data_IF_941682055888
#
_entry.id   IF_941682055888
#
_cell.length_a   1.000
_cell.length_b   1.000
_cell.length_c   1.000
_cell.angle_alpha   90.00
_cell.angle_beta   90.00
_cell.angle_gamma   90.00
#
_symmetry.space_group_name_H-M   'P 1'
#
loop_
_entity.id
_entity.type
_entity.pdbx_description
1 polymer ?
#
# COMPACT_ATOMS: atom_id res chain seq x y z
N UNK A 1 -1.02 -16.21 20.14
CA UNK A 1 0.75 -17.07 19.03
C UNK A 1 -0.19 -16.66 17.68
N UNK A 2 0.94 -15.16 17.04
CA UNK A 2 0.32 -14.61 15.96
C UNK A 2 -0.46 -15.97 14.70
N UNK A 3 -1.84 -15.33 14.48
CA UNK A 3 -2.19 -16.21 13.31
C UNK A 3 -1.72 -16.19 12.14
N UNK A 4 -1.18 -17.55 11.53
CA UNK A 4 -0.47 -17.51 10.33
C UNK A 4 -1.20 -16.94 9.12
N UNK A 5 -2.47 -16.89 8.81
CA UNK A 5 -3.59 -16.01 7.92
C UNK A 5 -3.23 -14.77 7.76
N UNK A 6 -3.02 -14.10 8.70
CA UNK A 6 -2.82 -12.48 8.73
C UNK A 6 -1.65 -11.96 7.98
N UNK A 7 -1.71 -11.35 6.84
CA UNK A 7 -0.51 -10.45 6.55
C UNK A 7 -0.22 -8.53 7.60
N UNK A 8 -1.54 -8.22 7.35
CA UNK A 8 -1.03 -6.92 8.32
C UNK A 8 -2.60 -6.91 9.34
N UNK A 9 -1.90 -6.97 10.31
CA UNK A 9 -2.88 -6.48 11.81
C UNK A 9 -2.77 -4.93 12.48
N UNK A 10 -3.67 -4.31 12.66
CA UNK A 10 -3.65 -3.24 13.44
C UNK A 10 -4.91 -3.07 14.46
N UNK A 11 -4.33 -2.77 15.60
CA UNK A 11 -5.48 -2.93 17.10
C UNK A 11 -5.15 -1.60 17.58
N UNK A 12 -6.40 -0.75 17.64
CA UNK A 12 -6.53 -0.21 18.36
C UNK A 12 -5.89 1.37 17.75
N UNK A 13 -5.40 1.55 16.51
CA UNK A 13 -3.84 2.58 16.14
C UNK A 13 -5.13 3.92 16.49
N UNK A 14 -3.92 4.53 17.23
CA UNK A 14 -4.61 6.33 17.21
C UNK A 14 -3.14 7.23 16.81
N UNK A 15 -3.63 8.28 16.54
CA UNK A 15 -2.17 9.10 16.32
C UNK A 15 -3.08 10.67 16.52
N UNK A 16 -2.37 11.20 17.69
CA UNK A 16 -2.29 12.29 17.67
C UNK A 16 -1.53 13.53 17.20
N UNK A 17 -1.71 14.78 16.92
CA UNK A 17 -0.65 15.89 16.83
C UNK A 17 -1.45 16.84 17.28
N UNK A 18 -0.36 17.11 18.78
CA UNK A 18 -1.09 18.07 19.65
C UNK A 18 -2.44 17.94 20.05
N UNK A 19 -3.36 19.07 19.85
CA UNK A 19 -4.90 18.76 19.61
C UNK A 19 -5.87 18.06 18.63
N UNK A 20 -4.93 18.09 17.33
CA UNK A 20 -5.91 17.44 16.12
C UNK A 20 -5.23 15.80 16.54
N UNK A 21 -6.79 14.39 16.54
CA UNK A 21 -6.65 13.29 16.32
C UNK A 21 -6.48 13.25 14.52
N UNK A 22 -5.17 12.63 13.96
CA UNK A 22 -5.67 11.86 12.70
C UNK A 22 -6.01 11.18 12.72
N UNK A 23 -5.86 9.78 13.34
CA UNK A 23 -6.53 8.92 13.64
C UNK A 23 -7.27 8.07 14.95
N UNK A 24 -7.93 7.82 14.93
CA UNK A 24 -8.93 7.25 16.31
C UNK A 24 -9.22 5.71 16.73
N UNK A 25 -8.82 5.29 17.61
CA UNK A 25 -9.27 3.50 17.60
C UNK A 25 -9.38 2.45 16.71
N UNK A 26 -8.79 3.37 15.66
CA UNK A 26 -8.41 1.91 14.16
C UNK A 26 -8.49 0.72 14.04
N UNK A 27 -8.78 -0.27 13.90
CA UNK A 27 -8.85 -1.54 13.94
C UNK A 27 -8.84 -2.25 13.01
N UNK A 28 -7.72 -3.04 12.47
CA UNK A 28 -7.84 -3.61 10.81
C UNK A 28 -7.30 -4.70 10.77
N UNK A 29 -7.65 -5.31 10.13
CA UNK A 29 -6.90 -7.17 9.82
C UNK A 29 -6.93 -6.94 7.90
N UNK A 30 -5.53 -7.58 7.40
CA UNK A 30 -5.94 -8.36 6.30
C UNK A 30 -4.97 -9.05 5.89
N UNK A 31 -5.99 -10.35 5.47
CA UNK A 31 -5.66 -11.90 4.92
C UNK A 31 -4.28 -11.69 4.51
N UNK A 32 -3.46 -12.77 4.22
CA UNK A 32 -2.75 -13.24 3.28
C UNK A 32 -3.16 -13.46 1.76
N UNK A 33 -2.54 -12.54 0.68
CA UNK A 33 -3.31 -12.39 -0.26
C UNK A 33 -4.25 -11.33 -1.18
N UNK A 34 -4.79 -10.88 0.17
CA UNK A 34 -5.92 -9.79 0.11
C UNK A 34 -5.66 -8.74 -0.91
N UNK A 35 -6.31 -8.30 -1.78
CA UNK A 35 -5.82 -6.92 -2.41
C UNK A 35 -6.55 -5.92 -1.48
N UNK A 36 -6.40 -4.70 -0.71
CA UNK A 36 -7.66 -4.09 0.03
C UNK A 36 -7.57 -2.78 -0.45
N UNK A 37 -8.71 -2.22 -1.07
CA UNK A 37 -8.72 -0.41 -1.18
C UNK A 37 -8.61 -0.05 0.10
N UNK A 38 -7.60 0.92 0.76
CA UNK A 38 -8.39 1.64 1.72
C UNK A 38 -8.64 3.17 0.68
N UNK A 39 -9.86 3.44 1.31
CA UNK A 39 -10.61 4.65 0.80
C UNK A 39 -10.68 5.66 2.00
N UNK A 40 -11.08 7.00 1.73
CA UNK A 40 -10.83 7.83 2.30
C UNK A 40 -11.07 9.59 1.31
N UNK A 41 -11.71 10.63 1.91
CA UNK A 41 -11.27 11.81 1.54
C UNK A 41 -9.80 12.42 2.15
N UNK A 42 -9.29 13.44 1.33
CA UNK A 42 -8.44 13.93 1.45
C UNK A 42 -8.39 14.46 3.46
N UNK A 43 -7.15 13.95 4.11
CA UNK A 43 -7.53 14.45 5.75
C UNK A 43 -7.90 13.62 6.45
N UNK A 44 -8.59 12.26 5.75
CA UNK A 44 -8.99 11.38 6.45
C UNK A 44 -8.50 10.14 7.78
N UNK A 45 -6.82 10.46 7.18
CA UNK A 45 -6.43 10.09 8.34
C UNK A 45 -5.15 8.54 7.34
N UNK A 46 -5.78 8.92 6.00
CA UNK A 46 -4.75 7.07 5.14
C UNK A 46 -3.60 7.23 5.05
N UNK A 47 -2.53 8.39 4.94
CA UNK A 47 -1.25 8.22 4.93
C UNK A 47 -1.28 8.44 6.07
N UNK A 48 -1.45 8.65 7.16
CA UNK A 48 -1.00 8.78 8.41
C UNK A 48 -1.19 7.09 9.28
N UNK A 49 -2.56 6.67 8.67
CA UNK A 49 -2.83 4.79 9.11
C UNK A 49 -1.45 4.53 8.35
N UNK A 50 -1.18 4.57 6.83
CA UNK A 50 0.28 3.15 6.50
C UNK A 50 1.49 3.75 6.79
N UNK A 51 1.26 5.38 7.37
CA UNK A 51 2.55 5.64 8.05
C UNK A 51 3.30 4.74 9.06
N UNK A 52 1.92 4.64 10.09
CA UNK A 52 2.01 3.60 11.36
C UNK A 52 2.48 2.20 11.24
N UNK A 53 1.52 1.88 9.82
CA UNK A 53 1.63 0.35 9.73
C UNK A 53 3.20 0.20 8.84
N UNK A 54 3.89 0.84 8.32
CA UNK A 54 4.91 0.93 7.71
C UNK A 54 6.63 1.46 8.63
N UNK A 55 5.75 1.41 10.04
CA UNK A 55 6.91 1.68 10.87
C UNK A 55 7.89 3.10 10.63
N UNK A 56 6.83 4.35 9.86
CA UNK A 56 7.79 5.22 9.60
C UNK A 56 7.24 6.81 10.65
N UNK A 57 6.07 6.18 11.20
CA UNK A 57 5.84 7.14 12.40
C UNK A 57 5.03 6.25 14.24
N UNK A 58 5.23 6.20 14.72
CA UNK A 58 4.90 5.90 16.13
C UNK A 58 3.61 6.29 15.95
N UNK A 59 2.38 4.86 16.53
CA UNK A 59 1.39 5.51 17.12
C UNK A 59 1.08 6.40 18.29
N UNK A 60 0.98 7.12 19.06
CA UNK A 60 0.27 7.93 19.95
C UNK A 60 -0.58 6.46 20.66
N UNK A 61 -1.19 5.80 19.94
CA UNK A 61 -1.65 3.98 21.39
C UNK A 61 -2.28 3.25 20.48
N UNK A 62 -2.09 1.98 20.80
CA UNK A 62 -2.40 0.83 20.18
C UNK A 62 -1.23 0.40 19.24
N UNK A 63 -0.82 -1.19 18.31
CA UNK A 63 -0.03 -1.48 17.94
C UNK A 63 -0.35 -2.04 16.76
N UNK A 64 0.68 -2.56 16.05
CA UNK A 64 0.55 -2.89 14.57
C UNK A 64 1.70 -4.30 14.33
N UNK A 65 1.24 -5.28 13.89
CA UNK A 65 2.25 -6.37 13.28
C UNK A 65 1.64 -6.45 11.48
N UNK A 66 3.00 -6.48 10.99
CA UNK A 66 3.27 -6.94 9.62
C UNK A 66 3.82 -8.75 9.37
N UNK A 67 3.42 -9.27 8.84
CA UNK A 67 3.56 -10.41 8.42
C UNK A 67 3.69 -11.25 9.86
N UNK A 68 2.80 -11.24 11.08
CA UNK A 68 3.53 -11.95 12.06
C UNK A 68 4.03 -10.87 13.14
N UNK A 69 5.24 -9.76 12.85
CA UNK A 69 6.27 -9.49 13.19
C UNK A 69 5.60 -7.84 13.94
N UNK A 70 5.69 -7.93 15.18
CA UNK A 70 5.45 -6.19 15.98
C UNK A 70 6.01 -5.39 15.30
N UNK A 71 5.57 -4.09 14.97
CA UNK A 71 6.53 -3.24 14.12
C UNK A 71 7.19 -2.44 15.07
N UNK A 72 6.89 -2.04 16.52
CA UNK A 72 7.91 -2.22 17.31
C UNK A 72 8.61 -2.91 17.86
N UNK A 73 8.35 -4.16 18.96
CA UNK A 73 9.27 -4.92 19.22
C UNK A 73 10.16 -5.59 18.08
N UNK A 74 9.90 -5.76 16.93
CA UNK A 74 10.87 -6.29 15.90
C UNK A 74 10.58 -5.47 14.58
N UNK A 75 11.12 -4.49 15.00
CA UNK A 75 11.40 -3.19 13.88
C UNK A 75 11.76 -3.49 12.35
N UNK A 76 12.99 -4.23 12.34
CA UNK A 76 13.66 -4.58 11.04
C UNK A 76 12.77 -5.82 10.92
N UNK A 77 12.48 -6.72 10.98
CA UNK A 77 11.32 -8.11 10.61
C UNK A 77 10.45 -7.68 9.94
N UNK A 78 9.83 -6.45 10.38
CA UNK A 78 8.47 -5.90 9.60
C UNK A 78 8.53 -5.26 8.62
N UNK A 79 9.96 -4.57 8.73
CA UNK A 79 10.35 -3.66 7.53
C UNK A 79 10.68 -4.27 6.31
N UNK A 80 10.98 -5.55 7.02
CA UNK A 80 11.67 -6.57 5.99
C UNK A 80 10.59 -7.30 4.69
N UNK A 81 9.27 -7.31 5.60
CA UNK A 81 7.73 -8.12 5.03
C UNK A 81 7.16 -6.85 4.30
N UNK A 82 7.56 -5.68 4.24
CA UNK A 82 7.24 -4.35 3.34
C UNK A 82 7.48 -4.08 2.29
N UNK A 83 7.06 -4.09 1.61
CA UNK A 83 7.45 -3.08 0.01
C UNK A 83 6.69 -1.90 0.49
N UNK A 84 7.02 -0.44 0.72
CA UNK A 84 5.80 0.64 0.83
C UNK A 84 6.65 1.62 -0.38
N UNK A 85 5.51 1.91 -1.28
CA UNK A 85 5.07 3.10 -1.75
C UNK A 85 4.56 4.26 -1.04
N UNK A 86 5.31 5.17 -0.98
CA UNK A 86 4.82 6.67 -0.53
C UNK A 86 3.98 7.15 -1.53
N UNK A 87 3.24 8.34 -1.60
CA UNK A 87 2.69 9.00 -2.55
C UNK A 87 3.81 10.12 -3.67
N UNK A 88 4.66 10.66 -2.80
CA UNK A 88 5.94 10.58 -3.39
C UNK A 88 7.45 9.64 -3.00
N UNK A 89 7.66 8.92 -4.23
CA UNK A 89 8.62 7.63 -3.87
C UNK A 89 10.01 9.20 -3.78
N UNK A 90 10.95 8.70 -2.76
CA UNK A 90 12.04 9.16 -2.27
C UNK A 90 12.72 8.47 -3.42
N UNK A 91 13.02 9.06 -4.54
CA UNK A 91 14.02 8.44 -5.23
C UNK A 91 15.29 9.44 -5.50
N UNK A 92 16.28 9.14 -5.60
CA UNK A 92 17.76 9.59 -6.00
C UNK A 92 18.11 10.15 -7.41
N UNK A 93 17.93 11.64 -7.59
CA UNK A 93 17.39 11.77 -8.81
C UNK A 93 19.13 11.76 -9.77
N UNK A 94 20.41 11.68 -9.13
CA UNK A 94 20.94 12.21 -9.33
C UNK A 94 22.27 10.17 -10.27
N UNK A 95 20.87 8.79 -9.52
CA UNK A 95 21.19 7.46 -9.54
C UNK A 95 20.62 6.93 -11.32
N UNK A 96 21.34 6.28 -11.32
CA UNK A 96 20.20 5.48 -12.44
C UNK A 96 19.17 4.34 -12.24
N UNK A 97 18.17 4.56 -12.88
CA UNK A 97 17.44 3.70 -12.09
C UNK A 97 17.86 2.13 -11.69
N UNK A 98 18.59 1.29 -12.45
CA UNK A 98 19.06 0.46 -11.66
C UNK A 98 20.53 0.32 -10.84
N UNK A 99 21.32 1.68 -10.52
CA UNK A 99 21.69 1.59 -9.55
C UNK A 99 21.13 2.13 -8.27
N UNK A 100 19.84 2.72 -8.10
CA UNK A 100 18.74 2.86 -7.12
C UNK A 100 18.24 1.74 -6.54
N UNK A 101 18.17 1.12 -8.04
CA UNK A 101 17.24 -0.21 -7.17
C UNK A 101 18.11 -1.27 -6.30
N UNK A 102 19.60 -1.29 -7.08
CA UNK A 102 20.67 -2.07 -6.31
C UNK A 102 20.79 -1.44 -5.25
N UNK A 103 20.71 -0.08 -5.08
CA UNK A 103 20.89 -0.15 -3.62
C UNK A 103 19.92 0.19 -2.53
N UNK A 104 18.62 0.01 -2.95
CA UNK A 104 17.35 -0.01 -2.33
C UNK A 104 18.05 -1.67 -1.73
N UNK A 105 17.83 -3.10 -2.61
CA UNK A 105 18.11 -4.30 -2.80
C UNK A 105 19.09 -4.37 -1.57
N UNK A 106 20.11 -3.45 -1.31
CA UNK A 106 21.03 -3.62 0.13
C UNK A 106 20.58 -3.46 0.97
N UNK A 107 19.94 -1.91 1.41
CA UNK A 107 19.57 -1.68 2.53
C UNK A 107 18.21 -2.73 2.78
N UNK A 108 17.15 -3.22 1.55
CA UNK A 108 16.72 -5.02 2.23
C UNK A 108 17.40 -6.04 2.57
N UNK A 109 18.78 -5.87 2.65
CA UNK A 109 19.28 -7.00 2.63
C UNK A 109 19.48 -7.94 1.60
N UNK A 110 19.03 -7.92 0.47
CA UNK A 110 19.45 -8.86 -0.58
C UNK A 110 20.75 -9.41 -0.62
N UNK A 111 20.74 -10.59 -0.40
CA UNK A 111 22.30 -10.68 -0.57
C UNK A 111 23.06 -10.94 -1.37
N UNK A 112 24.22 -10.62 -1.50
CA UNK A 112 25.06 -10.16 -2.70
C UNK A 112 24.94 -11.32 -4.08
N UNK A 113 25.35 -11.93 -3.82
CA UNK A 113 25.10 -13.35 -4.91
C UNK A 113 23.54 -13.42 -5.37
N UNK A 114 22.19 -13.04 -4.70
CA UNK A 114 21.02 -13.17 -5.57
C UNK A 114 20.63 -11.14 -5.69
N UNK A 115 21.34 -10.13 -5.51
CA UNK A 115 20.96 -9.27 -5.85
C UNK A 115 20.82 -8.71 -7.26
N UNK A 116 21.67 -9.31 -8.12
CA UNK A 116 21.68 -8.90 -9.56
C UNK A 116 20.30 -9.48 -10.47
N UNK A 117 20.00 -10.71 -9.97
CA UNK A 117 18.60 -11.33 -10.03
C UNK A 117 17.62 -10.31 -9.52
N UNK A 118 17.58 -10.58 -8.28
CA UNK A 118 16.15 -9.36 -7.76
C UNK A 118 16.01 -8.10 -8.93
N UNK A 119 17.54 -7.50 -8.75
CA UNK A 119 17.21 -6.22 -9.34
C UNK A 119 16.63 -6.69 -11.06
N UNK A 120 16.90 -7.12 -11.60
CA UNK A 120 16.56 -7.42 -13.11
C UNK A 120 14.64 -7.90 -13.05
N UNK A 121 14.48 -9.32 -12.50
CA UNK A 121 13.37 -9.24 -11.97
C UNK A 121 12.71 -7.85 -11.72
N UNK A 122 13.19 -6.82 -10.72
CA UNK A 122 12.00 -6.16 -10.48
C UNK A 122 11.86 -4.98 -11.30
N UNK A 123 13.47 -4.58 -12.42
CA UNK A 123 13.02 -4.14 -13.19
C UNK A 123 12.15 -4.65 -14.74
N UNK A 124 11.89 -5.64 -14.80
CA UNK A 124 11.30 -6.21 -15.44
C UNK A 124 9.66 -6.12 -15.01
N UNK A 125 9.14 -6.44 -14.06
CA UNK A 125 7.97 -6.60 -13.58
C UNK A 125 7.75 -5.14 -13.48
N UNK A 126 8.49 -4.25 -12.97
CA UNK A 126 8.10 -2.77 -13.61
C UNK A 126 7.89 -1.92 -14.62
N UNK A 127 8.67 -2.83 -15.81
CA UNK A 127 8.53 -2.73 -17.21
C UNK A 127 9.94 -1.10 -17.06
N UNK A 128 10.84 -1.83 -16.67
CA UNK A 128 11.91 -0.45 -16.61
C UNK A 128 13.40 -1.11 -17.56
N UNK A 129 13.26 -1.60 -18.00
CA UNK A 129 14.08 -2.62 -18.82
C UNK A 129 15.43 -1.77 -19.18
N UNK A 130 14.44 -0.91 -20.80
CA UNK A 130 15.05 0.11 -21.64
C UNK A 130 15.36 1.23 -20.89
N UNK A 131 14.87 1.79 -20.09
CA UNK A 131 15.60 3.24 -18.85
C UNK A 131 16.24 2.53 -17.98
N UNK A 132 16.59 1.60 -17.93
CA UNK A 132 17.52 0.75 -16.75
C UNK A 132 18.73 1.75 -16.26
N UNK A 133 19.04 2.35 -17.61
CA UNK A 133 20.81 3.01 -17.72
C UNK A 133 20.33 4.94 -17.14
N UNK A 134 19.02 5.05 -17.49
CA UNK A 134 18.79 6.68 -17.38
C UNK A 134 18.84 6.74 -15.96
N UNK A 135 19.32 7.74 -15.93
CA UNK A 135 19.25 9.07 -14.93
C UNK A 135 17.85 9.24 -14.46
N UNK A 136 17.55 9.17 -13.03
CA UNK A 136 15.74 9.19 -12.67
C UNK A 136 15.57 10.58 -12.80
N UNK A 137 16.21 11.73 -12.71
CA UNK A 137 15.77 12.94 -13.05
C UNK A 137 15.53 13.17 -14.20
N UNK A 138 15.58 12.48 -15.47
CA UNK A 138 15.26 12.59 -16.72
C UNK A 138 14.44 11.81 -16.65
N UNK A 139 13.47 10.99 -16.11
CA UNK A 139 12.14 10.26 -16.04
C UNK A 139 10.84 11.09 -16.42
N UNK A 140 9.95 10.56 -16.95
CA UNK A 140 9.03 11.56 -16.70
C UNK A 140 8.00 10.80 -15.36
N UNK A 141 7.24 11.64 -14.95
CA UNK A 141 6.44 11.21 -13.14
C UNK A 141 5.85 9.79 -13.61
N UNK A 142 5.50 9.27 -14.23
CA UNK A 142 4.89 7.75 -15.14
C UNK A 142 6.44 6.50 -14.28
N UNK A 143 7.38 7.24 -15.22
CA UNK A 143 8.44 5.93 -15.05
C UNK A 143 8.80 6.19 -13.55
N UNK A 144 8.69 7.28 -12.82
CA UNK A 144 9.49 7.58 -11.56
C UNK A 144 8.57 6.70 -10.13
N UNK A 145 7.32 6.92 -11.11
CA UNK A 145 6.42 6.22 -10.25
C UNK A 145 6.47 4.39 -9.56
N UNK A 146 7.22 3.91 -11.45
CA UNK A 146 7.59 2.57 -11.84
C UNK A 146 8.48 2.36 -11.17
N UNK A 147 9.39 3.53 -10.91
CA UNK A 147 11.38 2.73 -10.12
C UNK A 147 10.72 2.89 -8.48
N UNK A 148 9.52 3.64 -7.83
CA UNK A 148 9.05 3.50 -6.74
C UNK A 148 8.72 2.01 -6.85
N UNK A 149 7.55 1.74 -7.64
CA UNK A 149 7.56 0.29 -7.31
C UNK A 149 8.46 -0.60 -7.40
N UNK A 150 9.04 -0.43 -8.34
CA UNK A 150 10.43 -1.80 -8.21
C UNK A 150 11.29 -1.22 -6.94
N UNK A 151 11.76 -0.20 -6.41
CA UNK A 151 12.49 -0.07 -5.10
C UNK A 151 11.39 -1.09 -4.01
N UNK A 152 9.92 -0.71 -4.15
CA UNK A 152 9.27 -1.60 -2.99
C UNK A 152 8.96 -3.30 -3.09
N UNK A 153 9.09 -3.27 -4.52
CA UNK A 153 9.16 -4.86 -4.60
C UNK A 153 10.45 -5.62 -4.76
N UNK A 154 12.17 -4.94 -4.77
CA UNK A 154 13.06 -5.41 -5.18
C UNK A 154 13.42 -6.96 -3.89
N UNK A 155 12.87 -6.61 -2.71
CA UNK A 155 13.33 -7.76 -1.80
C UNK A 155 12.27 -8.83 -1.68
N UNK A 156 11.09 -8.84 -2.75
CA UNK A 156 9.93 -9.43 -2.81
C UNK A 156 9.44 -9.89 -1.30
N UNK A 157 9.15 -8.84 -1.07
CA UNK A 157 8.06 -9.11 0.38
C UNK A 157 6.49 -9.36 0.50
N UNK A 158 6.02 -9.90 1.49
CA UNK A 158 4.90 -10.29 1.71
C UNK A 158 3.78 -9.61 1.63
N UNK A 159 4.22 -8.44 1.83
CA UNK A 159 3.13 -7.19 1.88
C UNK A 159 3.47 -6.28 1.20
N UNK A 160 2.77 -5.65 0.01
CA UNK A 160 2.88 -4.44 -0.16
C UNK A 160 1.63 -3.04 -0.10
N UNK A 161 2.24 -1.89 0.73
CA UNK A 161 1.34 -0.58 0.87
C UNK A 161 1.74 0.11 -0.16
N UNK A 162 0.87 0.59 -0.71
CA UNK A 162 0.66 1.43 -1.88
C UNK A 162 -0.04 3.24 -1.80
N UNK A 163 0.37 4.08 -1.64
CA UNK A 163 -0.07 5.25 -1.23
C UNK A 163 -0.16 6.24 -2.25
N UNK A 164 -1.38 6.40 -2.90
CA UNK A 164 -1.87 7.09 -3.76
C UNK A 164 -1.07 7.00 -5.34
N UNK A 165 -0.81 5.61 -5.43
CA UNK A 165 0.25 5.14 -6.83
C UNK A 165 -0.10 5.69 -7.74
N UNK A 166 -1.26 6.31 -8.21
CA UNK A 166 -1.73 6.80 -9.59
C UNK A 166 -1.47 8.64 -9.44
N UNK A 167 -1.27 9.31 -7.93
CA UNK A 167 -1.61 10.43 -8.17
C UNK A 167 -0.91 11.62 -9.13
N UNK A 168 -1.87 12.16 -9.94
CA UNK A 168 -0.93 13.27 -10.98
C UNK A 168 -0.34 12.10 -11.83
N UNK A 169 -0.82 11.29 -12.56
CA UNK A 169 -0.42 10.84 -13.94
C UNK A 169 -1.48 11.02 -14.40
N UNK A 170 -1.14 10.99 -16.32
CA UNK A 170 -2.29 10.89 -17.17
C UNK A 170 -2.88 9.84 -17.01
N UNK A 171 -4.22 9.55 -17.98
CA UNK A 171 -5.33 8.29 -17.90
C UNK A 171 -4.49 7.16 -18.62
N UNK A 172 -3.23 7.44 -19.14
CA UNK A 172 -2.77 6.18 -20.17
C UNK A 172 -1.81 5.58 -18.97
N UNK A 173 -0.86 6.36 -18.47
CA UNK A 173 -0.14 5.76 -17.28
C UNK A 173 -1.01 5.45 -16.12
N UNK A 174 -1.81 5.70 -15.52
CA UNK A 174 -3.02 5.78 -14.31
C UNK A 174 -3.52 4.12 -15.04
N UNK A 175 -3.91 3.40 -16.00
CA UNK A 175 -4.10 2.25 -16.35
C UNK A 175 -2.71 1.53 -16.52
N UNK A 176 -1.73 1.47 -17.04
CA UNK A 176 -0.86 1.22 -16.75
C UNK A 176 -0.16 0.72 -15.20
N UNK A 177 -0.23 1.95 -14.45
CA UNK A 177 0.26 1.22 -12.78
C UNK A 177 -0.77 0.95 -12.41
N UNK A 178 -2.31 0.89 -12.85
CA UNK A 178 -2.99 -0.44 -12.59
C UNK A 178 -2.61 -1.88 -12.77
N UNK A 179 -2.56 -2.03 -14.16
CA UNK A 179 -2.42 -3.14 -14.75
C UNK A 179 -1.09 -3.41 -13.91
N UNK A 180 0.07 -3.34 -13.80
CA UNK A 180 1.53 -3.08 -13.14
C UNK A 180 1.17 -4.16 -11.72
N UNK A 181 -0.02 -2.75 -10.80
CA UNK A 181 -0.46 -3.11 -9.29
C UNK A 181 -0.89 -4.95 -9.61
N UNK A 182 -1.75 -4.91 -10.10
CA UNK A 182 -2.97 -5.73 -10.60
C UNK A 182 -2.10 -7.68 -11.22
N UNK A 183 -1.22 -7.42 -11.44
CA UNK A 183 -0.12 -8.39 -11.94
C UNK A 183 0.98 -8.54 -10.89
N UNK A 184 1.53 -7.44 -10.20
CA UNK A 184 1.99 -7.76 -9.03
C UNK A 184 1.47 -8.39 -7.75
N UNK A 185 -0.06 -8.25 -7.44
CA UNK A 185 -1.38 -9.09 -6.96
C UNK A 185 -1.27 -10.22 -7.37
N UNK A 186 -1.56 -10.45 -8.64
CA UNK A 186 -1.76 -11.82 -9.20
C UNK A 186 -0.89 -13.16 -8.39
N UNK A 187 -1.21 -14.08 -8.53
CA UNK A 187 -0.24 -15.47 -8.22
C UNK A 187 0.22 -15.50 -8.96
N UNK A 188 2.16 -15.45 -8.97
CA UNK A 188 2.90 -16.11 -9.76
C UNK A 188 3.14 -17.18 -9.95
N UNK A 189 3.89 -17.86 -10.91
CA UNK A 189 4.03 -19.49 -11.40
C UNK A 189 4.51 -19.87 -9.62
N UNK A 190 4.52 -20.36 -8.94
CA UNK A 190 4.52 -21.27 -7.59
C UNK A 190 5.10 -19.96 -6.40
N UNK A 191 4.81 -19.09 -6.59
CA UNK A 191 5.20 -17.92 -5.75
C UNK A 191 3.43 -17.76 -4.70
N UNK A 192 4.34 -17.41 -3.50
CA UNK A 192 2.76 -16.62 -2.84
C UNK A 192 2.13 -15.38 -3.27
N UNK A 193 0.82 -15.52 -3.07
CA UNK A 193 0.15 -14.07 -3.32
C UNK A 193 0.83 -12.65 -2.50
N UNK A 194 0.72 -11.58 -3.59
CA UNK A 194 1.28 -10.86 -2.32
C UNK A 194 0.06 -10.28 -1.93
N UNK A 195 0.31 -9.73 -0.84
CA UNK A 195 -1.12 -9.02 0.04
C UNK A 195 -0.39 -7.49 -0.50
N UNK A 196 -1.46 -6.50 -1.01
CA UNK A 196 -1.56 -5.49 -0.87
C UNK A 196 -2.30 -4.26 -0.62
N UNK A 197 -2.10 -3.69 0.33
CA UNK A 197 -2.85 -2.46 1.06
C UNK A 197 -2.80 -1.26 -0.04
N UNK A 198 -3.84 -0.95 -0.87
CA UNK A 198 -3.85 0.16 -1.87
C UNK A 198 -4.35 0.93 -1.42
N UNK A 199 -3.64 2.33 -0.15
CA UNK A 199 -4.72 3.71 -0.16
C UNK A 199 -4.84 4.68 -1.52
N UNK A 200 -6.47 4.76 -1.60
CA UNK A 200 -6.62 5.82 -2.55
C UNK A 200 -7.77 6.51 -2.31
N UNK A 201 -7.92 7.53 -3.53
CA UNK A 201 -9.85 8.31 -2.74
C UNK A 201 -10.55 8.16 -4.99
N UNK A 202 -9.36 7.20 -5.58
CA UNK A 202 -10.21 7.34 -6.86
C UNK A 202 -10.69 5.84 -6.85
N UNK A 203 -12.27 5.99 -6.90
CA UNK A 203 -12.94 4.60 -7.07
C UNK A 203 -12.78 3.54 -7.80
N UNK A 204 -12.82 4.16 -9.23
CA UNK A 204 -12.62 3.13 -10.12
C UNK A 204 -11.36 1.96 -9.82
N UNK A 205 -10.22 2.80 -9.55
CA UNK A 205 -9.10 1.76 -9.05
C UNK A 205 -9.38 0.93 -8.24
N UNK A 206 -10.25 1.04 -7.45
CA UNK A 206 -10.74 0.32 -6.29
C UNK A 206 -11.14 -1.10 -6.87
N UNK A 207 -12.05 -0.71 -7.68
CA UNK A 207 -13.27 -1.25 -8.38
C UNK A 207 -12.37 -2.46 -9.22
N UNK A 208 -11.25 -1.78 -9.73
CA UNK A 208 -10.65 -2.90 -11.20
C UNK A 208 -9.43 -3.26 -10.44
N UNK A 209 -9.45 -3.69 -8.98
CA UNK A 209 -7.81 -4.14 -8.50
C UNK A 209 -8.31 -5.18 -7.16
N UNK A 210 -9.08 -4.72 -6.45
CA UNK A 210 -9.46 -4.80 -4.87
C UNK A 210 -10.78 -5.57 -4.73
N UNK A 211 -10.29 -6.53 -4.02
CA UNK A 211 -11.44 -7.71 -3.46
C UNK A 211 -12.44 -7.13 -2.59
N UNK A 212 -11.80 -6.35 -1.37
CA UNK A 212 -12.02 -6.02 0.04
C UNK A 212 -11.96 -4.23 -0.02
N UNK A 213 -12.92 -3.42 0.95
CA UNK A 213 -12.70 -2.05 0.65
C UNK A 213 -12.55 -2.12 2.34
N UNK A 214 -11.84 -1.12 2.59
CA UNK A 214 -11.84 -0.10 3.99
C UNK A 214 -12.26 1.41 3.96
N UNK A 215 -13.46 1.90 4.00
CA UNK A 215 -13.62 3.35 3.88
C UNK A 215 -12.97 3.81 5.33
N UNK A 216 -12.22 5.00 5.18
CA UNK A 216 -12.20 5.88 6.17
C UNK A 216 -12.54 7.00 6.36
N UNK A 217 -12.95 7.64 7.71
CA UNK A 217 -13.55 9.25 7.55
C UNK A 217 -13.03 9.97 8.99
N UNK A 218 -12.73 10.86 9.01
CA UNK A 218 -12.39 11.42 10.31
C UNK A 218 -11.43 10.56 11.13
N UNK A 219 -10.59 9.79 10.71
CA UNK A 219 -9.63 9.03 11.11
C UNK A 219 -10.37 7.65 11.85
N UNK A 220 -11.55 7.46 11.50
CA UNK A 220 -12.02 5.94 12.01
C UNK A 220 -12.88 5.36 10.84
N UNK A 221 -12.68 3.85 10.91
CA UNK A 221 -13.33 2.74 9.92
C UNK A 221 -14.47 2.91 10.28
N UNK A 222 -14.82 3.80 8.87
CA UNK A 222 -16.48 3.18 8.37
C UNK A 222 -16.67 2.33 8.12
N UNK A 223 -16.33 1.71 7.29
CA UNK A 223 -16.78 0.63 6.30
C UNK A 223 -15.18 -0.56 6.43
N UNK A 224 -15.92 -1.89 6.67
CA UNK A 224 -15.21 -2.88 5.73
C UNK A 224 -15.80 -4.01 5.25
N UNK A 225 -15.58 -4.19 4.17
CA UNK A 225 -16.51 -5.03 3.39
C UNK A 225 -15.81 -5.42 2.15
N UNK A 226 -16.36 -6.52 1.77
CA UNK A 226 -16.18 -7.08 0.22
C UNK A 226 -16.67 -6.44 -0.64
N UNK A 227 -15.70 -5.93 -1.40
CA UNK A 227 -16.04 -4.98 -2.92
C UNK A 227 -17.72 -6.01 -3.26
N UNK A 228 -17.88 -6.68 -3.75
CA UNK A 228 -18.86 -7.83 -4.36
C UNK A 228 -20.18 -7.22 -3.18
N UNK A 229 -20.03 -7.68 -2.30
CA UNK A 229 -21.04 -7.58 -1.13
C UNK A 229 -21.57 -5.87 -1.51
N UNK A 230 -20.72 -4.85 -1.51
CA UNK A 230 -21.11 -3.39 -1.31
C UNK A 230 -21.74 -3.23 -2.33
N UNK A 231 -21.35 -3.41 -3.94
CA UNK A 231 -22.19 -3.14 -5.19
C UNK A 231 -23.20 -3.75 -5.32
N UNK A 232 -23.68 -5.19 -4.99
CA UNK A 232 -24.80 -5.77 -4.51
C UNK A 232 -25.67 -4.95 -3.82
N UNK A 233 -25.24 -4.41 -2.88
CA UNK A 233 -26.55 -3.81 -1.97
C UNK A 233 -26.45 -2.40 -2.33
N UNK A 234 -25.59 -1.51 -3.02
CA UNK A 234 -25.50 -0.11 -2.83
C UNK A 234 -25.44 0.47 -4.46
N UNK A 235 -25.43 -0.35 -5.49
CA UNK A 235 -25.41 -0.23 -7.17
C UNK A 235 -23.94 0.40 -7.12
N UNK A 236 -23.00 1.34 -6.39
CA UNK A 236 -21.89 2.14 -6.89
C UNK A 236 -21.32 2.13 -5.68
N UNK A 237 -19.76 2.64 -6.14
CA UNK A 237 -19.45 2.99 -5.01
C UNK A 237 -19.41 4.43 -4.32
N UNK A 238 -19.62 5.19 -5.32
CA UNK A 238 -19.42 6.63 -5.37
C UNK A 238 -20.71 6.79 -4.54
N UNK A 239 -21.99 5.87 -4.54
CA UNK A 239 -23.50 5.95 -3.70
C UNK A 239 -22.42 5.84 -2.20
N UNK A 240 -21.89 4.40 -1.82
CA UNK A 240 -21.71 4.52 -0.66
C UNK A 240 -19.90 5.49 -0.50
N UNK A 241 -19.25 5.78 -0.67
CA UNK A 241 -18.88 6.60 -0.55
C UNK A 241 -19.20 8.14 -0.09
N UNK A 242 -20.10 8.43 -1.12
CA UNK A 242 -21.09 9.94 -0.71
C UNK A 242 -21.68 9.88 0.60
N UNK A 243 -22.30 8.68 1.03
CA UNK A 243 -22.94 8.89 2.34
C UNK A 243 -22.27 8.42 3.84
N UNK A 244 -20.74 7.86 3.43
CA UNK A 244 -19.86 7.98 4.33
C UNK A 244 -19.57 9.25 4.82
N UNK A 245 -19.18 10.11 3.36
CA UNK A 245 -18.69 11.56 3.88
C UNK A 245 -19.76 12.68 3.93
N UNK A 246 -21.00 12.30 3.39
CA UNK A 246 -21.63 13.42 3.91
C UNK A 246 -22.81 13.77 5.44
N UNK A 247 -22.13 12.42 5.93
CA UNK A 247 -22.55 12.08 7.66
C UNK A 247 -23.98 11.24 7.89
N UNK A 248 -24.37 11.12 7.02
CA UNK A 248 -25.85 10.04 6.86
C UNK A 248 -25.39 8.45 7.16
N UNK A 249 -24.42 8.00 7.12
CA UNK A 249 -23.98 7.02 7.47
C UNK A 249 -23.83 6.63 9.21
N UNK A 250 -24.80 7.23 10.08
CA UNK A 250 -25.00 6.48 11.38
C UNK A 250 -25.54 5.53 11.28
N UNK A 251 -24.50 4.50 11.87
CA UNK A 251 -25.18 3.02 12.73
C UNK A 251 -26.04 2.08 11.94
N UNK A 252 -24.97 1.46 11.67
CA UNK A 252 -25.89 -0.66 11.44
C UNK A 252 -24.64 -1.48 11.96
N UNK A 253 -24.51 -1.23 13.85
CA UNK A 253 -23.61 -2.38 14.21
C UNK A 253 -25.07 -2.91 15.29
N UNK A 254 -25.20 -4.76 15.06
CA UNK A 254 -25.65 -5.86 15.40
C UNK A 254 -25.08 -5.09 16.99
N UNK A 255 -26.01 -5.28 18.79
CA UNK A 255 -26.27 -5.67 19.70
C UNK A 255 -25.33 -6.81 19.94
#
# INVERSE_FOLDING_TARGET
>A
MADASCAIEARNLSKRYGDVVAVDDLSLRVERGEVVGFLGPNGAGKTTTLRMLTGFLPPSDGTAAIAGHDIFAEPLASRRAIGYLPETPPLYPEMTVESYVDHVARLKDVGRGARGEAVDRALERCRLTEVRRRVIRDLSKGFRQRVGLAQAIVHDPPVLVLDEPTVGLDPIQIREIRSLIAELAAPGQGEQRQTVLLSTHILPEVAAICSRVVVIHRGRKAIDRPLAELLDEQGSLEEVFGRVTSGDATEGGPA
#
